data_IF_955039425205
#
_entry.id   IF_955039425205
#
_cell.length_a   1.000
_cell.length_b   1.000
_cell.length_c   1.000
_cell.angle_alpha   90.00
_cell.angle_beta   90.00
_cell.angle_gamma   90.00
#
_symmetry.space_group_name_H-M   'P 1'
#
loop_
_entity.id
_entity.type
_entity.pdbx_description
1 polymer ?
#
# COMPACT_ATOMS: atom_id res chain seq x y z
N UNK A 1 -34.63 -6.39 -16.15
CA UNK A 1 -34.01 -5.55 -14.62
C UNK A 1 -32.90 -6.62 -13.82
N UNK A 2 -32.16 -7.05 -14.58
CA UNK A 2 -30.83 -8.64 -14.25
C UNK A 2 -29.58 -8.78 -14.88
N UNK A 3 -29.04 -7.56 -15.61
CA UNK A 3 -27.54 -8.32 -16.38
C UNK A 3 -25.96 -6.83 -15.79
N UNK A 4 -26.78 -6.12 -15.49
CA UNK A 4 -25.64 -5.51 -14.87
C UNK A 4 -25.31 -5.85 -13.35
N UNK A 5 -25.95 -6.27 -12.43
CA UNK A 5 -25.98 -6.45 -10.87
C UNK A 5 -24.84 -7.52 -10.79
N UNK A 6 -25.12 -8.79 -11.89
CA UNK A 6 -24.54 -10.25 -11.84
C UNK A 6 -23.21 -10.04 -12.42
N UNK A 7 -22.86 -8.71 -13.21
CA UNK A 7 -21.43 -8.48 -13.90
C UNK A 7 -20.70 -8.16 -12.41
N UNK A 8 -21.33 -7.25 -12.00
CA UNK A 8 -20.65 -6.12 -10.69
C UNK A 8 -20.39 -6.85 -9.65
N UNK A 9 -21.42 -8.34 -8.99
CA UNK A 9 -20.74 -8.89 -8.17
C UNK A 9 -19.95 -9.97 -8.37
N UNK A 10 -19.90 -10.23 -9.90
CA UNK A 10 -18.71 -11.23 -9.91
C UNK A 10 -17.72 -10.36 -10.43
N UNK A 11 -17.39 -9.07 -10.45
CA UNK A 11 -16.17 -8.56 -10.49
C UNK A 11 -15.50 -7.83 -9.04
N UNK A 12 -16.48 -8.14 -8.18
CA UNK A 12 -16.19 -7.97 -6.43
C UNK A 12 -15.70 -9.48 -6.20
N UNK A 13 -16.19 -10.63 -6.54
CA UNK A 13 -15.44 -11.60 -6.03
C UNK A 13 -14.85 -12.31 -6.88
N UNK A 14 -14.11 -11.44 -8.20
CA UNK A 14 -13.02 -12.27 -8.84
C UNK A 14 -11.91 -11.01 -7.59
N UNK A 15 -12.06 -9.60 -7.56
CA UNK A 15 -10.98 -9.01 -6.82
C UNK A 15 -10.70 -9.80 -5.53
N UNK A 16 -12.11 -9.99 -5.03
CA UNK A 16 -11.73 -10.60 -3.29
C UNK A 16 -10.51 -11.71 -3.91
N UNK A 17 -10.94 -12.63 -4.80
CA UNK A 17 -10.93 -14.36 -4.59
C UNK A 17 -8.98 -14.15 -5.25
N UNK A 18 -8.79 -12.97 -5.73
CA UNK A 18 -7.75 -12.99 -6.82
C UNK A 18 -6.39 -12.12 -5.61
N UNK A 19 -7.12 -11.11 -4.78
CA UNK A 19 -6.64 -9.46 -3.99
C UNK A 19 -6.67 -9.66 -2.34
N UNK A 20 -7.78 -10.39 -2.44
CA UNK A 20 -8.32 -10.26 -0.56
C UNK A 20 -7.23 -10.59 0.09
N UNK A 21 -6.90 -12.30 -0.22
CA UNK A 21 -6.09 -12.60 1.10
C UNK A 21 -4.22 -11.89 1.29
N UNK A 22 -3.51 -11.55 0.17
CA UNK A 22 -2.67 -10.65 -0.05
C UNK A 22 -2.85 -9.69 0.50
N UNK A 23 -3.93 -8.47 0.45
CA UNK A 23 -4.57 -7.37 0.80
C UNK A 23 -4.44 -7.36 2.05
N UNK A 24 -5.30 -8.56 2.63
CA UNK A 24 -5.06 -9.10 4.36
C UNK A 24 -4.22 -8.78 5.28
N UNK A 25 -3.15 -9.32 4.54
CA UNK A 25 -1.45 -9.58 5.25
C UNK A 25 -0.93 -8.63 5.26
N UNK A 26 -1.39 -7.68 4.20
CA UNK A 26 -0.67 -6.08 3.83
C UNK A 26 -1.31 -5.60 4.59
N UNK A 27 -2.31 -5.26 4.87
CA UNK A 27 -3.09 -4.36 5.99
C UNK A 27 -2.69 -4.94 7.58
N UNK A 28 -3.02 -5.85 7.82
CA UNK A 28 -2.47 -6.60 9.35
C UNK A 28 -1.15 -6.49 9.92
N UNK A 29 -0.24 -6.35 8.55
CA UNK A 29 0.92 -5.87 9.10
C UNK A 29 0.98 -4.54 9.20
N UNK A 30 0.63 -3.78 8.49
CA UNK A 30 0.13 -2.27 9.17
C UNK A 30 -0.52 -1.88 10.29
N UNK A 31 -1.43 -3.09 10.57
CA UNK A 31 -2.40 -2.35 11.37
C UNK A 31 -2.16 -2.68 13.56
N UNK A 32 -1.38 -4.00 12.86
CA UNK A 32 -1.40 -5.02 13.99
C UNK A 32 -2.56 -5.54 14.82
N UNK A 33 -3.81 -5.16 13.99
CA UNK A 33 -5.39 -5.16 14.65
C UNK A 33 -5.88 -6.09 13.23
N UNK A 34 -6.52 -7.22 13.44
CA UNK A 34 -7.10 -8.20 12.62
C UNK A 34 -8.62 -7.86 11.94
N UNK A 35 -9.07 -6.74 13.24
CA UNK A 35 -10.73 -6.37 12.47
C UNK A 35 -9.77 -4.84 11.69
N UNK A 36 -9.20 -3.78 12.30
CA UNK A 36 -8.93 -3.38 11.12
C UNK A 36 -8.60 -3.52 9.91
N UNK A 37 -8.14 -4.95 9.70
CA UNK A 37 -7.65 -5.41 8.39
C UNK A 37 -8.48 -5.62 7.65
N UNK A 38 -9.85 -6.22 8.70
CA UNK A 38 -10.89 -6.81 7.66
C UNK A 38 -11.21 -5.61 7.21
N UNK A 39 -11.74 -4.90 7.77
CA UNK A 39 -12.48 -3.23 7.43
C UNK A 39 -11.63 -2.51 6.61
N UNK A 40 -10.50 -2.29 6.54
CA UNK A 40 -9.57 -1.77 5.05
C UNK A 40 -9.84 -2.34 4.20
N UNK A 41 -9.77 -3.45 3.96
CA UNK A 41 -9.64 -4.99 2.32
C UNK A 41 -11.33 -4.48 2.27
N UNK A 42 -11.97 -4.52 3.16
CA UNK A 42 -13.83 -4.40 2.36
C UNK A 42 -13.74 -3.17 2.20
N UNK A 43 -13.26 -2.05 2.49
CA UNK A 43 -13.79 -0.77 2.10
C UNK A 43 -12.97 -0.19 0.65
N UNK A 44 -11.81 -0.89 0.75
CA UNK A 44 -10.99 -1.14 -0.51
C UNK A 44 -11.32 -1.39 -1.66
N UNK A 45 -12.09 -3.17 -1.17
CA UNK A 45 -12.76 -3.80 -2.63
C UNK A 45 -14.03 -2.66 -3.04
N UNK A 46 -14.94 -1.76 -1.79
CA UNK A 46 -15.60 -0.86 -2.03
C UNK A 46 -15.46 -0.36 -2.64
N UNK A 47 -14.66 0.48 -2.65
CA UNK A 47 -13.91 1.41 -3.53
C UNK A 47 -13.83 1.17 -4.93
N UNK A 48 -12.96 -0.21 -4.88
CA UNK A 48 -12.64 -0.84 -6.64
C UNK A 48 -14.10 -1.18 -7.13
N UNK A 49 -15.16 -1.31 -6.62
CA UNK A 49 -16.40 -1.29 -7.13
C UNK A 49 -17.44 0.03 -7.50
N UNK A 50 -16.83 0.76 -6.37
CA UNK A 50 -17.89 2.12 -6.85
C UNK A 50 -17.22 2.83 -8.30
N UNK A 51 -15.96 2.74 -8.24
CA UNK A 51 -15.02 3.32 -9.14
C UNK A 51 -14.40 2.47 -10.05
N UNK A 52 -14.95 1.93 -11.20
CA UNK A 52 -14.18 0.95 -11.93
C UNK A 52 -13.41 1.46 -12.97
N UNK A 53 -13.52 2.39 -13.68
CA UNK A 53 -13.00 3.74 -14.30
C UNK A 53 -11.70 4.26 -13.24
N UNK A 54 -11.28 3.98 -11.80
CA UNK A 54 -10.28 3.65 -10.95
C UNK A 54 -9.20 2.61 -11.58
N UNK A 55 -9.71 2.10 -12.22
CA UNK A 55 -8.90 0.43 -12.46
C UNK A 55 -8.59 0.62 -13.79
N UNK A 56 -9.24 1.36 -14.49
CA UNK A 56 -8.20 1.39 -16.20
C UNK A 56 -7.03 1.79 -16.30
N UNK A 57 -6.95 1.04 -16.84
CA UNK A 57 -5.28 1.64 -17.64
C UNK A 57 -3.97 1.50 -16.62
N UNK A 58 -4.70 0.76 -15.79
CA UNK A 58 -3.24 0.73 -14.08
C UNK A 58 -3.31 -1.04 -13.56
N UNK A 59 -2.30 -1.29 -13.00
CA UNK A 59 -2.02 -2.50 -12.07
C UNK A 59 -3.14 -2.41 -10.74
N UNK A 60 -4.26 -3.30 -11.15
CA UNK A 60 -5.45 -3.49 -10.09
C UNK A 60 -4.59 -3.71 -8.90
N UNK A 61 -3.82 -4.43 -8.63
CA UNK A 61 -3.38 -4.98 -7.20
C UNK A 61 -2.56 -3.71 -7.16
N UNK A 62 -1.77 -2.83 -7.75
CA UNK A 62 -1.11 -1.39 -6.98
C UNK A 62 -2.14 -0.36 -6.55
N UNK A 63 -3.13 -0.33 -7.27
CA UNK A 63 -4.52 0.26 -7.00
C UNK A 63 -4.74 -0.11 -5.65
N UNK A 64 -5.19 -1.14 -5.63
CA UNK A 64 -5.91 -1.73 -4.14
C UNK A 64 -4.95 -1.59 -3.14
N UNK A 65 -3.13 -1.93 -3.19
CA UNK A 65 -2.99 -1.35 -2.27
C UNK A 65 -2.32 -0.14 -1.77
N UNK A 66 -2.48 0.47 -3.00
CA UNK A 66 -2.44 2.45 -2.40
C UNK A 66 -3.48 2.72 -1.49
N UNK A 67 -4.79 2.16 -2.11
CA UNK A 67 -5.94 2.84 -1.35
C UNK A 67 -5.76 1.92 0.02
N UNK A 68 -5.55 0.86 0.04
CA UNK A 68 -6.25 0.54 1.09
C UNK A 68 -4.66 1.37 2.27
N UNK A 69 -3.85 1.08 1.47
CA UNK A 69 -2.95 1.98 2.56
C UNK A 69 -3.32 3.68 3.15
N UNK A 70 -3.61 4.18 1.93
CA UNK A 70 -4.32 5.68 2.53
C UNK A 70 -5.54 5.66 3.30
N UNK A 71 -6.47 4.41 3.44
CA UNK A 71 -7.70 4.64 4.84
C UNK A 71 -6.48 3.77 6.00
N UNK A 72 -5.75 2.80 6.24
CA UNK A 72 -4.89 2.59 7.24
C UNK A 72 -4.42 4.35 7.71
N UNK A 73 -3.95 5.08 7.02
CA UNK A 73 -2.97 6.06 7.29
C UNK A 73 -4.52 7.56 7.86
N UNK A 74 -5.36 7.48 7.48
CA UNK A 74 -6.13 8.32 7.75
C UNK A 74 -7.14 8.18 8.81
N UNK A 75 -7.54 6.80 8.97
CA UNK A 75 -8.05 6.31 10.59
C UNK A 75 -6.67 6.29 11.86
N UNK A 76 -5.25 6.32 11.52
CA UNK A 76 -4.00 6.80 11.98
C UNK A 76 -3.93 7.92 12.74
N UNK A 77 -4.71 8.70 11.78
CA UNK A 77 -4.78 10.55 11.82
C UNK A 77 -5.86 10.94 12.52
N UNK A 78 -6.61 10.13 12.17
CA UNK A 78 -8.29 10.23 12.86
C UNK A 78 -7.94 9.66 14.67
N UNK A 79 -7.22 8.53 14.99
CA UNK A 79 -6.85 8.30 16.22
C UNK A 79 -6.28 9.12 16.93
N UNK A 80 -5.13 9.39 16.64
CA UNK A 80 -3.73 10.93 16.84
C UNK A 80 -4.61 12.20 17.38
N UNK A 81 -5.65 12.66 16.59
CA UNK A 81 -6.52 13.74 16.59
C UNK A 81 -7.15 13.75 17.95
N UNK A 82 -7.59 12.30 18.71
CA UNK A 82 -8.73 11.82 19.81
C UNK A 82 -8.16 11.75 20.91
N UNK A 83 -8.29 11.77 22.43
CA UNK A 83 -7.85 11.76 23.43
C UNK A 83 -7.25 10.42 24.13
N UNK A 84 -6.63 9.21 24.15
CA UNK A 84 -6.04 7.87 23.70
C UNK A 84 -6.94 7.32 25.49
N UNK A 85 -7.96 6.34 24.75
CA UNK A 85 -8.25 5.54 25.30
C UNK A 85 -7.39 4.16 24.95
N UNK A 86 -7.38 3.87 26.51
CA UNK A 86 -6.21 2.59 27.09
C UNK A 86 -6.27 1.20 26.17
N UNK A 87 -5.58 0.61 25.55
CA UNK A 87 -5.10 -1.25 25.93
C UNK A 87 -5.28 -1.58 24.00
N UNK A 88 -4.76 -3.03 23.99
CA UNK A 88 -3.69 -3.66 24.81
C UNK A 88 -2.57 -3.98 24.17
N UNK A 89 -1.90 -4.94 24.71
CA UNK A 89 -0.64 -5.87 23.68
C UNK A 89 -0.77 -6.93 23.03
N UNK A 90 -0.01 -6.86 21.98
CA UNK A 90 0.91 -7.96 21.49
C UNK A 90 0.45 -9.53 21.41
N UNK A 91 0.57 -10.64 20.67
CA UNK A 91 2.30 -10.68 19.90
C UNK A 91 2.24 -11.88 18.74
N UNK A 92 3.22 -12.31 18.19
CA UNK A 92 2.96 -12.98 16.69
C UNK A 92 3.38 -14.10 16.63
N UNK A 93 3.41 -14.99 15.88
CA UNK A 93 4.01 -16.48 14.80
C UNK A 93 3.73 -16.34 13.40
N UNK A 94 4.39 -16.96 12.76
CA UNK A 94 4.91 -16.83 11.66
C UNK A 94 5.90 -18.31 11.55
N UNK A 95 5.38 -19.20 10.40
CA UNK A 95 6.43 -20.59 10.05
C UNK A 95 7.17 -20.15 9.35
N UNK A 96 8.26 -20.97 9.35
CA UNK A 96 9.38 -20.68 8.73
C UNK A 96 9.44 -21.57 7.32
N UNK A 97 9.85 -21.54 6.61
CA UNK A 97 10.75 -21.65 5.09
C UNK A 97 10.23 -20.11 3.87
N UNK A 98 9.52 -19.86 4.53
CA UNK A 98 9.48 -18.71 3.60
C UNK A 98 10.65 -17.05 3.63
N UNK A 99 11.20 -17.49 4.61
CA UNK A 99 11.81 -16.52 5.66
C UNK A 99 12.78 -15.90 5.32
N UNK A 100 13.80 -17.37 4.66
CA UNK A 100 15.02 -16.98 3.75
C UNK A 100 14.81 -16.20 2.28
N UNK A 101 13.72 -16.97 1.85
CA UNK A 101 13.34 -16.10 0.17
C UNK A 101 12.81 -14.87 0.67
N UNK A 102 11.77 -14.34 1.80
CA UNK A 102 11.51 -13.05 1.89
C UNK A 102 12.64 -12.34 2.35
N UNK A 103 13.92 -12.93 3.46
CA UNK A 103 14.75 -11.96 3.74
C UNK A 103 15.77 -11.39 2.61
N UNK A 104 15.89 -12.73 1.50
CA UNK A 104 16.96 -12.52 0.41
C UNK A 104 15.72 -11.13 -0.64
N UNK A 105 14.89 -11.51 -1.08
CA UNK A 105 13.73 -10.24 -1.43
C UNK A 105 13.89 -9.14 -0.80
N UNK A 106 13.75 -8.81 0.53
CA UNK A 106 13.87 -7.82 1.55
C UNK A 106 15.40 -7.36 1.37
N UNK A 107 16.19 -8.12 1.14
CA UNK A 107 17.51 -7.64 1.31
C UNK A 107 17.93 -6.76 -0.87
N UNK A 108 17.35 -7.66 -1.12
CA UNK A 108 17.45 -7.07 -2.63
C UNK A 108 16.52 -5.94 -3.18
N UNK A 109 15.50 -5.80 -2.63
CA UNK A 109 14.64 -4.51 -2.18
C UNK A 109 15.40 -3.24 -1.44
N UNK A 110 15.62 -3.77 -0.52
CA UNK A 110 17.19 -2.86 0.21
C UNK A 110 17.54 -1.79 -0.45
N UNK A 111 18.46 -3.19 -1.84
CA UNK A 111 19.55 -2.68 -2.52
C UNK A 111 19.21 -2.27 -3.49
N UNK A 112 18.28 -2.29 -4.22
CA UNK A 112 17.34 -1.65 -4.83
C UNK A 112 16.92 -0.02 -4.49
N UNK A 113 16.51 0.05 -3.43
CA UNK A 113 16.32 1.40 -2.64
C UNK A 113 17.18 2.47 -2.37
N UNK A 114 18.73 1.54 -2.14
CA UNK A 114 19.79 2.29 -1.99
C UNK A 114 20.68 2.93 -3.41
N UNK A 115 20.37 2.10 -4.72
CA UNK A 115 20.74 2.56 -6.10
C UNK A 115 19.88 4.08 -6.50
N UNK A 116 18.61 4.72 -5.52
CA UNK A 116 17.79 5.50 -5.73
C UNK A 116 18.68 6.68 -5.37
N UNK A 117 18.66 7.78 -6.20
CA UNK A 117 19.23 8.88 -5.52
C UNK A 117 18.46 9.64 -4.41
N UNK A 118 19.09 10.35 -3.41
CA UNK A 118 18.78 10.55 -1.96
C UNK A 118 17.05 11.20 -1.96
N UNK A 119 17.04 12.12 -2.98
CA UNK A 119 15.69 12.97 -2.98
C UNK A 119 14.54 12.14 -3.25
N UNK A 120 14.93 10.67 -4.21
CA UNK A 120 14.14 9.41 -4.62
C UNK A 120 13.50 9.06 -3.60
N UNK A 121 14.40 8.33 -2.53
CA UNK A 121 14.39 7.62 -1.34
C UNK A 121 13.64 8.56 -0.40
N UNK A 122 14.29 9.87 -0.18
CA UNK A 122 13.16 10.04 0.40
C UNK A 122 11.90 10.55 0.48
N UNK A 123 11.28 10.91 -0.70
CA UNK A 123 10.02 11.09 -1.01
C UNK A 123 9.08 9.77 -0.59
N UNK A 124 10.05 8.75 -1.29
CA UNK A 124 9.20 7.45 -1.04
C UNK A 124 9.24 6.88 -0.11
N UNK A 125 10.54 7.49 1.44
CA UNK A 125 10.34 6.89 2.87
C UNK A 125 8.95 7.98 3.33
N UNK A 126 8.60 8.95 2.59
CA UNK A 126 7.65 9.79 3.40
C UNK A 126 5.99 9.34 2.92
N UNK A 127 6.24 9.18 1.47
CA UNK A 127 4.86 8.85 0.87
C UNK A 127 4.68 7.24 0.96
N UNK A 128 5.39 5.97 1.20
CA UNK A 128 5.32 4.78 0.94
C UNK A 128 5.13 4.52 2.59
N UNK A 129 6.30 4.68 3.03
CA UNK A 129 6.82 3.94 4.90
C UNK A 129 6.51 4.65 5.70
N UNK A 130 6.14 6.71 5.75
CA UNK A 130 5.80 7.36 6.83
C UNK A 130 4.11 7.35 6.94
N UNK A 131 3.05 6.78 5.68
CA UNK A 131 1.95 7.35 5.59
C UNK A 131 1.49 8.72 4.92
N UNK A 132 2.82 9.15 4.61
CA UNK A 132 2.49 10.70 4.65
C UNK A 132 1.08 11.07 3.23
N UNK A 133 0.53 12.17 3.32
CA UNK A 133 -0.08 12.51 2.08
C UNK A 133 0.88 13.13 1.33
N UNK A 134 0.43 13.91 -0.08
CA UNK A 134 1.54 15.08 -0.83
C UNK A 134 1.25 16.23 -0.18
N UNK A 135 1.14 16.37 0.79
CA UNK A 135 0.39 17.89 1.58
C UNK A 135 1.73 17.39 2.58
N UNK A 136 1.95 16.54 3.89
CA UNK A 136 2.73 16.27 4.53
C UNK A 136 3.92 16.10 4.21
N UNK A 137 4.23 15.10 3.09
CA UNK A 137 5.41 15.03 2.77
C UNK A 137 5.80 16.23 1.77
N UNK A 138 5.12 16.81 1.49
CA UNK A 138 6.27 18.62 1.02
C UNK A 138 6.28 19.83 1.99
N UNK A 139 4.91 19.30 3.12
CA UNK A 139 5.62 19.99 4.33
C UNK A 139 6.96 19.50 4.98
N UNK A 140 7.33 18.50 5.16
CA UNK A 140 8.34 17.45 5.71
C UNK A 140 9.36 17.63 4.82
N UNK A 141 9.25 17.55 3.73
CA UNK A 141 10.80 17.70 2.73
C UNK A 141 11.30 18.80 2.54
N UNK A 142 10.32 20.12 2.49
CA UNK A 142 10.41 21.62 2.64
C UNK A 142 10.47 21.66 1.32
N UNK A 143 9.43 20.95 0.38
CA UNK A 143 9.23 21.15 -1.66
C UNK A 143 7.74 21.53 -1.69
N UNK A 144 7.39 21.66 -2.76
CA UNK A 144 6.19 21.94 -3.47
C UNK A 144 5.31 20.52 -3.55
N UNK A 145 4.54 20.59 -3.40
CA UNK A 145 3.32 19.33 -3.77
C UNK A 145 3.54 19.00 -5.17
N UNK A 146 4.22 19.76 -6.21
CA UNK A 146 3.84 19.50 -6.92
C UNK A 146 5.53 18.59 -7.58
N UNK A 147 6.04 19.21 -6.80
CA UNK A 147 7.42 18.08 -6.70
C UNK A 147 7.22 17.26 -6.23
N UNK A 148 6.73 16.85 -4.95
CA UNK A 148 6.33 15.26 -3.92
C UNK A 148 5.69 14.17 -5.51
N UNK A 149 4.83 14.98 -5.89
CA UNK A 149 3.73 13.86 -7.34
C UNK A 149 4.58 14.01 -8.19
N UNK A 150 6.26 14.65 -8.62
CA UNK A 150 6.79 14.39 -10.25
C UNK A 150 7.81 13.79 -9.21
N UNK A 151 8.29 13.86 -8.13
CA UNK A 151 9.17 13.10 -7.59
C UNK A 151 9.22 11.43 -7.23
N UNK A 152 8.02 11.36 -6.77
CA UNK A 152 7.46 9.94 -6.52
C UNK A 152 7.02 9.26 -7.89
N UNK A 153 6.24 9.88 -8.71
CA UNK A 153 6.89 9.01 -9.94
C UNK A 153 7.81 8.93 -10.55
N UNK A 154 8.94 9.70 -10.46
CA UNK A 154 10.45 9.19 -11.00
C UNK A 154 11.38 8.21 -10.03
N UNK A 155 10.63 8.69 -8.91
CA UNK A 155 11.28 7.47 -7.98
C UNK A 155 10.57 6.24 -8.24
N UNK A 156 9.32 6.31 -8.30
CA UNK A 156 8.80 4.53 -9.04
C UNK A 156 9.10 4.13 -9.48
N UNK A 157 9.46 4.58 -10.93
CA UNK A 157 10.34 4.47 -12.18
C UNK A 157 11.56 4.09 -12.10
N UNK A 158 12.78 4.91 -11.05
CA UNK A 158 13.81 4.92 -10.99
C UNK A 158 13.82 3.08 -10.30
N UNK A 159 12.62 2.87 -9.50
CA UNK A 159 12.61 1.70 -8.30
C UNK A 159 12.47 0.71 -9.32
N UNK A 160 11.05 0.73 -10.47
CA UNK A 160 11.01 -0.35 -10.89
C UNK A 160 12.41 -0.79 -12.38
N UNK A 161 12.87 0.26 -12.38
CA UNK A 161 14.43 -0.38 -13.09
C UNK A 161 15.83 -0.84 -12.41
N UNK A 162 15.77 -0.47 -11.07
CA UNK A 162 16.37 -1.14 -10.17
C UNK A 162 16.32 -2.36 -9.53
N UNK A 163 14.73 -2.79 -9.73
CA UNK A 163 14.19 -4.24 -9.44
C UNK A 163 14.51 -5.05 -10.89
N UNK A 164 13.98 -4.70 -11.41
CA UNK A 164 14.04 -5.49 -12.66
C UNK A 164 15.58 -5.94 -13.07
N UNK A 165 16.88 -5.20 -12.74
CA UNK A 165 17.85 -5.33 -13.18
C UNK A 165 18.19 -6.36 -12.18
N UNK A 166 17.63 -6.72 -11.26
CA UNK A 166 18.17 -7.74 -10.05
C UNK A 166 16.74 -8.87 -9.87
N UNK A 167 16.23 -8.84 -11.36
CA UNK A 167 15.08 -9.89 -11.48
C UNK A 167 13.98 -10.71 -10.45
N UNK A 168 13.60 -8.94 -9.67
CA UNK A 168 12.88 -9.11 -8.95
C UNK A 168 11.13 -8.44 -9.41
N UNK A 169 11.61 -7.93 -10.63
CA UNK A 169 10.28 -7.43 -10.93
C UNK A 169 9.47 -8.57 -11.93
N UNK A 170 7.75 -8.54 -11.40
CA UNK A 170 7.11 -9.33 -12.21
C UNK A 170 7.10 -9.17 -14.09
#
# INVERSE_FOLDING_TARGET
MSQAGTADEQLVRALFDEHGGPLYGYVLRLTGDPGRAEDVVQETLLRAWRHPDALAGRSIRAWLFTVARNLVVDQHRARRSRPPETGDEALAVVPADDELERAVESWAVAEALATLRPEHREVLAEVYYQGKSVKEAAEALGIPAGTVKSRTYYALRALKLALEERGLAP
#
